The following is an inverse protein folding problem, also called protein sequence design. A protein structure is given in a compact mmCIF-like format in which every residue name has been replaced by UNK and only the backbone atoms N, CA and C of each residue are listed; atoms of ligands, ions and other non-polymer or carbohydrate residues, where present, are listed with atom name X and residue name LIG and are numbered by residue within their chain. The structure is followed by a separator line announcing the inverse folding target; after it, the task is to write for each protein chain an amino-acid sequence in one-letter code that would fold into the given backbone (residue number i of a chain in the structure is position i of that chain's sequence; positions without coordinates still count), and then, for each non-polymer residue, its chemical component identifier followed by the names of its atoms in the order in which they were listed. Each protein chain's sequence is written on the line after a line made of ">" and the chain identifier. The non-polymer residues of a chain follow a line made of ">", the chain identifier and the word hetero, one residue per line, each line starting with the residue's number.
data_IF_867872377095
#
_entry.id   IF_867872377095
#
_cell.length_a   1.000
_cell.length_b   1.000
_cell.length_c   1.000
_cell.angle_alpha   90.00
_cell.angle_beta   90.00
_cell.angle_gamma   90.00
#
_symmetry.space_group_name_H-M   'P 1'
#
loop_
_entity.id
_entity.type
_entity.pdbx_description
1 polymer ?
#
# COMPACT_ATOMS: atom_id res chain seq x y z
N UNK A 1 -11.02 3.53 25.30
CA UNK A 1 -10.59 4.10 23.86
C UNK A 1 -10.69 3.02 23.22
N UNK A 2 -11.34 2.70 21.93
CA UNK A 2 -11.94 1.46 20.91
C UNK A 2 -10.27 1.50 20.44
N UNK A 3 -9.66 0.21 20.79
CA UNK A 3 -8.47 -0.06 19.94
C UNK A 3 -8.56 -0.20 18.25
N UNK A 4 -7.72 0.96 17.74
CA UNK A 4 -7.99 1.12 16.25
C UNK A 4 -7.28 -0.16 15.62
N UNK A 5 -8.03 -1.02 15.21
CA UNK A 5 -7.27 -2.45 14.61
C UNK A 5 -6.12 -2.08 13.48
N UNK A 6 -6.20 -1.02 13.03
CA UNK A 6 -4.73 -0.33 12.39
C UNK A 6 -3.06 -0.31 12.76
N UNK A 7 -3.43 -0.48 13.72
CA UNK A 7 -2.32 0.00 15.17
C UNK A 7 -1.92 -1.53 15.35
N UNK A 8 -2.68 -2.83 14.92
CA UNK A 8 -2.23 -3.95 14.93
C UNK A 8 -1.36 -4.57 13.83
N UNK A 9 -0.63 -5.30 14.71
CA UNK A 9 0.54 -5.56 13.93
C UNK A 9 0.29 -6.44 12.74
N UNK A 10 -0.63 -7.59 13.20
CA UNK A 10 -1.52 -7.99 12.37
C UNK A 10 -1.93 -7.41 11.14
N UNK A 11 -2.71 -6.50 11.37
CA UNK A 11 -3.24 -5.95 10.27
C UNK A 11 -2.15 -5.35 9.24
N UNK A 12 -1.20 -4.56 9.98
CA UNK A 12 -0.26 -4.16 9.13
C UNK A 12 0.56 -5.22 8.26
N UNK A 13 0.91 -6.14 8.94
CA UNK A 13 1.39 -7.35 8.28
C UNK A 13 0.57 -7.68 6.75
N UNK A 14 -0.94 -7.88 7.25
CA UNK A 14 -1.61 -8.23 6.06
C UNK A 14 -1.47 -6.99 4.97
N UNK A 15 -1.94 -5.53 4.99
CA UNK A 15 -1.78 -4.53 4.50
C UNK A 15 -0.37 -4.20 3.38
N UNK A 16 0.99 -4.94 4.20
CA UNK A 16 2.35 -4.97 3.58
C UNK A 16 2.14 -5.90 2.87
N UNK A 17 1.60 -6.86 2.92
CA UNK A 17 1.68 -8.14 2.22
C UNK A 17 0.49 -7.58 0.77
N UNK A 18 -0.22 -7.72 0.99
CA UNK A 18 -1.31 -6.76 0.21
C UNK A 18 -1.20 -5.72 -0.85
N UNK A 19 -0.35 -5.06 -0.34
CA UNK A 19 0.52 -3.52 -1.12
C UNK A 19 1.68 -3.94 -1.95
N UNK A 20 2.39 -4.59 -0.99
CA UNK A 20 3.71 -5.11 -2.03
C UNK A 20 4.18 -6.49 -2.09
N UNK A 21 3.63 -7.24 -1.92
CA UNK A 21 4.12 -8.70 -2.19
C UNK A 21 4.18 -8.94 -3.42
N UNK A 22 5.22 -10.00 -3.78
CA UNK A 22 5.26 -10.21 -5.16
C UNK A 22 3.59 -11.07 -5.58
N UNK A 23 3.20 -11.46 -7.00
CA UNK A 23 2.12 -11.99 -7.24
C UNK A 23 2.21 -13.65 -6.76
N UNK A 24 3.09 -14.67 -6.68
CA UNK A 24 3.05 -15.82 -5.94
C UNK A 24 3.61 -15.95 -4.88
N UNK A 25 3.90 -14.60 -3.49
CA UNK A 25 3.79 -14.72 -2.43
C UNK A 25 2.68 -14.24 -2.12
N UNK A 26 1.61 -13.36 -2.63
CA UNK A 26 0.38 -12.65 -2.13
C UNK A 26 -0.74 -13.96 -2.39
N UNK A 27 -1.06 -14.65 -3.86
CA UNK A 27 -1.60 -15.51 -4.28
C UNK A 27 -1.12 -17.07 -4.67
N UNK A 28 -1.05 -17.86 -3.13
CA UNK A 28 0.02 -18.71 -3.19
C UNK A 28 -1.33 -20.08 -3.99
N UNK A 29 -2.29 -19.81 -3.99
CA UNK A 29 -3.49 -21.19 -4.86
C UNK A 29 -2.77 -20.63 -6.28
N UNK A 30 -2.48 -21.85 -6.92
CA UNK A 30 -2.48 -21.67 -8.40
C UNK A 30 -3.67 -21.74 -8.90
N UNK A 31 -3.94 -20.29 -9.84
CA UNK A 31 -5.19 -20.24 -10.38
C UNK A 31 -6.19 -18.61 -9.47
N UNK A 32 -5.68 -18.54 -8.76
CA UNK A 32 -5.97 -17.45 -7.40
C UNK A 32 -6.62 -15.91 -8.51
N UNK A 33 -7.50 -15.10 -7.69
CA UNK A 33 -7.93 -13.69 -8.31
C UNK A 33 -6.42 -12.91 -8.78
N UNK A 34 -6.13 -13.25 -10.32
CA UNK A 34 -5.07 -12.38 -10.32
C UNK A 34 -5.59 -10.84 -10.55
N UNK A 35 -6.88 -10.36 -11.40
CA UNK A 35 -7.46 -9.27 -10.31
C UNK A 35 -7.51 -8.55 -9.42
N UNK A 36 -7.10 -9.44 -8.45
CA UNK A 36 -7.02 -8.42 -7.21
C UNK A 36 -5.40 -7.90 -7.24
N UNK A 37 -4.48 -8.60 -7.28
CA UNK A 37 -3.42 -7.98 -7.61
C UNK A 37 -3.27 -6.62 -7.92
N UNK A 38 -2.13 -6.14 -7.59
CA UNK A 38 -2.08 -4.59 -7.92
C UNK A 38 -2.62 -3.76 -7.33
N UNK A 39 -3.86 -3.79 -6.71
CA UNK A 39 -5.42 -3.00 -6.39
C UNK A 39 -4.63 -1.73 -6.05
N UNK A 40 -3.90 -1.69 -5.29
CA UNK A 40 -3.93 0.34 -4.76
C UNK A 40 -3.08 1.23 -5.98
N UNK A 41 -2.24 0.35 -6.56
CA UNK A 41 -1.51 0.60 -8.04
C UNK A 41 -2.51 1.28 -8.63
N UNK A 42 -3.46 0.28 -9.09
CA UNK A 42 -4.63 0.31 -9.90
C UNK A 42 -5.37 1.64 -9.63
N UNK A 43 -6.03 1.59 -8.20
CA UNK A 43 -6.73 2.93 -7.65
C UNK A 43 -5.68 4.12 -8.04
N UNK A 44 -4.64 3.94 -7.65
CA UNK A 44 -3.90 5.28 -7.91
C UNK A 44 -3.72 5.72 -9.57
N UNK A 45 -3.79 5.01 -10.59
CA UNK A 45 -3.27 5.01 -12.07
C UNK A 45 -4.17 4.91 -13.12
N UNK A 46 -5.22 4.25 -12.84
CA UNK A 46 -6.31 3.69 -14.19
C UNK A 46 -7.16 4.67 -14.15
N UNK A 47 -7.68 5.73 -13.21
CA UNK A 47 -8.56 6.92 -13.56
C UNK A 47 -7.45 8.41 -13.82
N UNK A 48 -6.48 7.85 -13.79
CA UNK A 48 -5.73 9.71 -13.82
C UNK A 48 -5.24 9.41 -15.32
N UNK A 49 -5.61 10.77 -16.05
CA UNK A 49 -4.95 11.45 -17.19
C UNK A 49 -4.19 11.96 -16.77
N UNK A 50 -2.24 12.33 -16.61
CA UNK A 50 -1.71 12.82 -16.91
C UNK A 50 -1.76 14.16 -17.44
N UNK A 51 -2.10 13.85 -18.88
CA UNK A 51 -2.31 15.33 -19.67
C UNK A 51 -2.77 16.16 -19.80
N UNK A 52 -4.24 16.30 -18.76
CA UNK A 52 -5.28 16.64 -18.21
C UNK A 52 -4.73 17.28 -16.76
N UNK A 53 -3.65 17.32 -16.06
CA UNK A 53 -3.46 17.74 -14.99
C UNK A 53 -1.76 18.66 -15.17
N UNK A 54 -1.96 20.16 -15.31
CA UNK A 54 -1.18 20.87 -15.92
C UNK A 54 0.13 21.11 -14.79
N UNK A 55 1.36 21.19 -15.30
CA UNK A 55 2.57 21.17 -14.59
C UNK A 55 2.70 19.88 -13.38
N UNK A 56 2.18 19.17 -13.78
CA UNK A 56 2.02 17.29 -12.57
C UNK A 56 2.28 17.88 -11.49
N UNK A 57 1.24 19.26 -10.60
CA UNK A 57 1.83 20.15 -9.26
C UNK A 57 1.71 18.99 -8.18
N UNK A 58 0.64 18.77 -7.34
CA UNK A 58 0.71 18.33 -5.55
C UNK A 58 -0.54 17.55 -5.76
N UNK A 59 0.13 16.39 -5.28
CA UNK A 59 -1.70 15.34 -4.93
C UNK A 59 -1.61 14.82 -3.68
N UNK A 60 -2.76 14.88 -3.29
CA UNK A 60 -2.70 14.16 -1.66
C UNK A 60 -3.72 12.76 -2.17
N UNK A 61 -2.81 12.07 -1.45
CA UNK A 61 -3.37 10.22 -0.66
C UNK A 61 -4.26 10.68 0.35
N UNK A 62 -5.61 10.36 0.31
CA UNK A 62 -6.23 10.16 1.69
C UNK A 62 -6.65 9.15 2.46
N UNK A 63 -5.91 8.95 3.11
CA UNK A 63 -6.20 7.15 3.52
C UNK A 63 -5.20 6.29 3.04
N UNK A 64 -3.47 6.96 3.46
CA UNK A 64 -2.75 6.12 2.11
C UNK A 64 -1.93 5.06 3.02
N UNK A 65 -2.84 4.31 3.81
CA UNK A 65 -2.49 3.07 4.42
C UNK A 65 -0.68 3.03 4.56
N UNK A 66 0.05 2.22 4.46
CA UNK A 66 1.40 1.73 3.93
C UNK A 66 2.05 2.32 2.70
N UNK A 67 1.56 3.19 2.34
CA UNK A 67 2.14 4.05 1.73
C UNK A 67 1.75 3.77 -0.26
N UNK A 68 1.32 2.61 -0.89
CA UNK A 68 1.46 1.95 -2.18
C UNK A 68 0.89 3.16 -3.44
N UNK A 69 -0.13 3.50 -3.01
CA UNK A 69 -0.67 4.67 -3.54
C UNK A 69 0.12 6.15 -3.78
N UNK A 70 0.74 6.68 -2.79
CA UNK A 70 1.08 7.56 -2.73
C UNK A 70 2.67 7.22 -3.66
N UNK A 71 2.98 6.56 -3.35
CA UNK A 71 4.38 6.46 -3.86
C UNK A 71 4.54 6.21 -5.79
N UNK A 72 3.59 5.49 -6.30
CA UNK A 72 3.02 5.22 -7.38
C UNK A 72 2.25 7.15 -7.92
N UNK A 73 1.77 7.49 -7.37
CA UNK A 73 1.23 8.96 -7.48
C UNK A 73 2.63 9.70 -7.62
N UNK A 74 3.77 9.86 -6.82
CA UNK A 74 4.54 10.41 -6.48
C UNK A 74 6.09 10.07 -7.57
N UNK A 75 5.67 9.12 -8.68
CA UNK A 75 6.52 8.76 -9.99
C UNK A 75 5.93 10.01 -11.04
N UNK A 76 4.71 10.72 -10.98
CA UNK A 76 4.38 11.49 -11.56
C UNK A 76 3.99 13.30 -11.10
N UNK A 77 3.82 13.09 -10.02
CA UNK A 77 3.46 14.26 -9.61
C UNK A 77 5.15 15.22 -8.51
N UNK A 78 5.36 16.48 -8.99
CA UNK A 78 6.33 16.56 -8.35
C UNK A 78 5.98 16.49 -6.73
N UNK A 79 5.18 16.59 -5.96
CA UNK A 79 5.00 16.06 -4.68
C UNK A 79 3.50 15.49 -4.57
N UNK A 80 3.54 14.52 -3.58
CA UNK A 80 2.55 13.84 -2.75
C UNK A 80 2.50 13.95 -1.42
N UNK A 81 1.58 14.16 -0.94
CA UNK A 81 1.42 13.98 0.78
C UNK A 81 0.28 12.89 0.97
N UNK A 82 0.61 11.82 1.72
CA UNK A 82 0.10 10.94 1.90
C UNK A 82 -0.42 10.91 3.65
N UNK A 83 -1.67 10.70 3.83
CA UNK A 83 -2.24 11.11 5.41
C UNK A 83 -2.41 9.77 5.31
N UNK A 84 -2.72 9.15 6.72
CA UNK A 84 -3.36 8.37 7.50
C UNK A 84 -3.22 8.46 8.67
N UNK A 85 -4.47 7.86 9.31
CA UNK A 85 -4.62 7.71 11.09
C UNK A 85 -3.64 6.87 11.80
N UNK A 86 -3.08 5.91 11.39
CA UNK A 86 -2.53 4.82 11.88
C UNK A 86 -0.69 5.17 11.34
N UNK A 87 -0.22 5.20 13.06
CA UNK A 87 0.78 5.41 13.20
C UNK A 87 1.59 4.16 12.67
N UNK A 88 1.45 2.93 13.01
CA UNK A 88 2.16 1.90 12.50
C UNK A 88 2.34 1.91 11.12
N UNK A 89 0.83 2.15 10.04
CA UNK A 89 0.65 2.56 8.76
C UNK A 89 2.31 3.47 8.05
N UNK A 90 1.99 4.60 8.43
CA UNK A 90 2.79 5.71 8.43
C UNK A 90 4.59 5.68 8.81
N UNK A 91 4.28 4.87 9.81
CA UNK A 91 5.80 4.44 10.36
C UNK A 91 6.49 3.48 9.28
N UNK A 92 5.96 2.30 8.91
CA UNK A 92 5.94 1.13 7.81
C UNK A 92 6.53 1.98 6.28
N UNK A 93 5.40 2.99 6.14
CA UNK A 93 5.38 4.03 4.98
C UNK A 93 6.49 4.55 4.67
N UNK A 94 7.40 5.33 5.68
CA UNK A 94 8.35 5.90 5.69
C UNK A 94 9.46 5.30 5.80
N UNK A 95 9.78 3.93 6.59
CA UNK A 95 10.89 2.31 6.09
C UNK A 95 11.00 2.27 4.37
N UNK A 96 10.06 2.10 4.06
CA UNK A 96 9.58 2.21 2.86
C UNK A 96 10.32 3.26 1.84
N UNK A 97 9.25 4.06 2.28
CA UNK A 97 10.33 5.12 1.72
C UNK A 97 12.09 5.35 1.65
N UNK A 98 12.49 5.26 2.61
CA UNK A 98 13.95 5.35 2.81
C UNK A 98 14.81 4.35 2.47
N UNK A 99 14.15 3.17 2.40
CA UNK A 99 15.22 1.63 2.73
C UNK A 99 14.60 1.26 1.13
N UNK A 100 13.20 1.41 0.70
CA UNK A 100 13.00 0.86 -0.46
C UNK A 100 12.77 -0.55 -0.64
N UNK A 101 12.66 -1.26 0.76
CA UNK A 101 12.29 -2.59 1.05
C UNK A 101 11.75 -2.70 2.51
N UNK A 102 10.86 -3.87 2.98
CA UNK A 102 10.21 -3.77 4.20
C UNK A 102 10.33 -5.44 4.33
N UNK A 103 10.05 -6.60 5.73
CA UNK A 103 10.04 -7.79 5.57
C UNK A 103 8.44 -7.54 6.23
N UNK A 104 7.69 -8.42 5.19
CA UNK A 104 5.93 -8.55 6.03
C UNK A 104 6.60 -10.53 6.39
N UNK A 105 5.33 -11.08 7.04
CA UNK A 105 4.72 -11.57 7.25
C UNK A 105 3.74 -12.22 6.73
N UNK A 106 3.39 -13.33 5.94
CA UNK A 106 2.18 -13.58 5.40
C UNK A 106 1.75 -14.64 6.36
N UNK A 107 0.34 -13.95 6.96
CA UNK A 107 -0.55 -15.67 8.37
C UNK A 107 -0.86 -15.98 7.22
N UNK A 108 -1.24 -16.98 6.86
CA UNK A 108 -2.14 -18.11 6.38
C UNK A 108 -3.39 -18.64 7.57
N UNK A 109 -4.74 -18.89 7.05
CA UNK A 109 -5.53 -19.60 7.49
C UNK A 109 -5.28 -21.28 7.98
N UNK A 110 -5.20 -21.70 9.71
CA UNK A 110 -4.90 -22.25 10.08
C UNK A 110 -3.65 -22.88 10.42
N UNK A 111 -2.59 -21.50 10.30
CA UNK A 111 -1.55 -21.42 10.48
C UNK A 111 -0.98 -21.06 12.03
N UNK A 112 -2.27 -21.51 12.92
CA UNK A 112 -2.15 -21.43 14.45
C UNK A 112 -1.62 -22.48 15.22
N UNK A 113 -0.39 -22.97 14.85
CA UNK A 113 -0.09 -24.12 15.68
C UNK A 113 1.49 -23.87 15.51
#
# INVERSE_FOLDING_TARGET
>A
MSNNPYESDELLQQYLVFHYARPEEQLTQKGGPAEALDFPKRCALDGLSLESIPNRGRALDLGCAVGRSTFELARSFGEVVGIDYSHAFIDSANVLKDQGLIKALRMDEGNST
#
